data_IF_617293288574
#
_entry.id   IF_617293288574
#
_cell.length_a   1.000
_cell.length_b   1.000
_cell.length_c   1.000
_cell.angle_alpha   90.00
_cell.angle_beta   90.00
_cell.angle_gamma   90.00
#
_symmetry.space_group_name_H-M   'P 1'
#
loop_
_entity.id
_entity.type
_entity.pdbx_description
1 polymer ?
#
# COMPACT_ATOMS: atom_id res chain seq x y z
N UNK A 1 2.93 -53.97 -43.35
CA UNK A 1 3.50 -53.20 -43.73
C UNK A 1 3.82 -51.94 -43.33
N UNK A 2 4.75 -51.28 -42.39
CA UNK A 2 5.41 -50.14 -42.53
C UNK A 2 4.55 -48.30 -42.31
N UNK A 3 4.98 -48.23 -41.16
CA UNK A 3 5.98 -47.98 -40.14
C UNK A 3 5.83 -47.12 -39.32
N UNK A 4 6.42 -47.27 -38.18
CA UNK A 4 6.68 -46.30 -36.95
C UNK A 4 6.85 -45.46 -37.23
N UNK A 5 6.90 -44.00 -36.43
CA UNK A 5 7.62 -42.76 -36.46
C UNK A 5 6.96 -41.87 -34.84
N UNK A 6 8.03 -42.47 -34.25
CA UNK A 6 8.72 -41.62 -33.32
C UNK A 6 7.73 -40.38 -32.61
N UNK A 7 6.87 -40.04 -31.35
CA UNK A 7 7.53 -39.28 -30.20
C UNK A 7 8.27 -38.38 -30.41
N UNK A 8 8.56 -37.73 -31.23
CA UNK A 8 8.95 -36.42 -30.77
C UNK A 8 8.46 -35.10 -31.49
N UNK A 9 7.83 -34.32 -30.55
CA UNK A 9 7.24 -32.87 -31.15
C UNK A 9 6.27 -32.53 -30.64
N UNK A 10 5.84 -33.15 -29.15
CA UNK A 10 5.05 -32.88 -28.46
C UNK A 10 6.14 -32.22 -27.18
N UNK A 11 7.21 -31.60 -27.18
CA UNK A 11 7.92 -30.91 -26.39
C UNK A 11 8.08 -29.51 -26.67
N UNK A 12 7.64 -28.70 -27.74
CA UNK A 12 7.58 -27.97 -28.64
C UNK A 12 6.78 -26.73 -28.42
N UNK A 13 5.42 -27.43 -27.80
CA UNK A 13 4.23 -26.87 -27.78
C UNK A 13 3.85 -26.30 -26.05
N UNK A 14 5.21 -27.00 -25.09
CA UNK A 14 4.88 -26.66 -23.70
C UNK A 14 5.63 -25.51 -22.83
N UNK A 15 6.34 -24.37 -24.08
CA UNK A 15 7.11 -23.33 -23.89
C UNK A 15 6.55 -22.24 -23.82
N UNK A 16 5.71 -21.65 -24.47
CA UNK A 16 5.50 -20.43 -24.89
C UNK A 16 4.26 -19.97 -24.46
N UNK A 17 3.72 -20.46 -23.61
CA UNK A 17 2.08 -20.12 -22.94
C UNK A 17 2.76 -19.48 -21.22
N UNK A 18 4.06 -18.98 -21.40
CA UNK A 18 4.48 -18.56 -20.33
C UNK A 18 4.71 -17.20 -20.14
N UNK A 19 4.20 -16.07 -20.81
CA UNK A 19 4.35 -14.91 -20.73
C UNK A 19 3.45 -14.08 -20.73
N UNK A 20 1.73 -14.38 -20.61
CA UNK A 20 1.23 -13.27 -20.28
C UNK A 20 -0.09 -14.08 -19.77
N UNK A 21 0.23 -14.33 -18.42
CA UNK A 21 -1.22 -14.05 -17.21
C UNK A 21 -0.88 -13.02 -16.20
N UNK A 22 -0.61 -11.72 -16.79
CA UNK A 22 -0.42 -10.15 -16.28
C UNK A 22 -2.32 -9.91 -16.97
N UNK A 23 -3.18 -10.48 -17.03
CA UNK A 23 -4.83 -9.46 -16.91
C UNK A 23 -5.43 -10.92 -16.53
N UNK A 24 -5.31 -11.53 -15.31
CA UNK A 24 -6.61 -12.13 -14.38
C UNK A 24 -6.08 -11.41 -12.94
N UNK A 25 -7.01 -10.71 -12.05
CA UNK A 25 -8.54 -10.80 -12.00
C UNK A 25 -8.70 -9.38 -11.72
N UNK A 26 -9.47 -8.52 -12.67
CA UNK A 26 -10.68 -8.40 -11.80
C UNK A 26 -11.60 -8.75 -11.91
N UNK A 27 -12.60 -8.48 -10.96
CA UNK A 27 -13.86 -9.12 -10.40
C UNK A 27 -14.19 -10.58 -10.03
N UNK A 28 -13.84 -10.02 -8.75
CA UNK A 28 -14.28 -10.35 -7.39
C UNK A 28 -14.29 -9.27 -6.38
N UNK A 29 -14.57 -7.94 -6.63
CA UNK A 29 -14.35 -6.96 -5.68
C UNK A 29 -16.29 -7.02 -4.27
N UNK A 30 -16.55 -8.36 -4.35
CA UNK A 30 -17.19 -9.13 -3.87
C UNK A 30 -17.85 -9.44 -2.24
N UNK A 31 -16.82 -9.35 -1.61
CA UNK A 31 -16.54 -9.28 0.13
C UNK A 31 -16.04 -8.25 0.47
N UNK A 32 -17.52 -7.75 1.52
CA UNK A 32 -17.49 -7.32 2.41
C UNK A 32 -16.30 -6.83 2.73
N UNK A 33 -15.20 -7.67 3.25
CA UNK A 33 -13.97 -7.81 3.89
C UNK A 33 -13.00 -7.07 2.87
N UNK A 34 -13.01 -7.33 1.79
CA UNK A 34 -12.22 -6.62 0.70
C UNK A 34 -12.50 -5.02 0.50
N UNK A 35 -13.80 -4.52 0.45
CA UNK A 35 -14.21 -3.39 0.41
C UNK A 35 -13.89 -2.73 1.95
N UNK A 36 -13.94 -2.85 2.99
CA UNK A 36 -13.14 -2.79 4.09
C UNK A 36 -11.86 -2.43 4.16
N UNK A 37 -11.24 -3.20 3.76
CA UNK A 37 -9.81 -3.20 3.94
C UNK A 37 -9.36 -2.29 2.60
N UNK A 38 -9.98 -1.81 1.88
CA UNK A 38 -9.63 -1.01 0.90
C UNK A 38 -10.08 0.65 1.25
N UNK A 39 -11.23 0.54 1.76
CA UNK A 39 -11.65 1.97 2.08
C UNK A 39 -10.58 2.07 3.31
N UNK A 40 -9.63 1.54 4.19
CA UNK A 40 -9.15 1.65 5.49
C UNK A 40 -7.86 2.22 4.78
N UNK A 41 -6.95 1.67 3.69
CA UNK A 41 -5.75 1.96 2.83
C UNK A 41 -6.03 3.34 2.36
N UNK A 42 -7.36 3.89 1.56
CA UNK A 42 -7.23 5.29 1.21
C UNK A 42 -7.16 6.30 2.74
N UNK A 43 -7.94 6.24 3.42
CA UNK A 43 -8.44 7.08 5.14
C UNK A 43 -6.75 7.14 5.20
N UNK A 44 -5.97 5.54 5.37
CA UNK A 44 -4.41 5.43 5.58
C UNK A 44 -3.46 6.85 4.82
N UNK A 45 -3.88 6.36 3.59
CA UNK A 45 -2.87 7.26 2.85
C UNK A 45 -3.20 8.94 2.95
N UNK A 46 -4.68 8.92 3.28
CA UNK A 46 -5.26 10.70 3.23
C UNK A 46 -4.34 11.24 4.62
N UNK A 47 -4.43 10.22 6.01
CA UNK A 47 -3.93 11.30 6.95
C UNK A 47 -2.92 11.20 6.86
N UNK A 48 -1.43 10.49 5.91
CA UNK A 48 -0.57 10.46 5.72
C UNK A 48 -0.50 11.60 5.04
N UNK A 49 -0.86 12.04 3.81
CA UNK A 49 -0.99 13.18 3.25
C UNK A 49 -1.32 14.32 4.11
N UNK A 50 -2.15 14.42 5.13
CA UNK A 50 -2.63 15.22 6.10
C UNK A 50 -1.08 15.71 6.48
N UNK A 51 -0.37 14.67 7.11
CA UNK A 51 0.75 15.28 7.38
C UNK A 51 1.82 16.04 7.17
N UNK A 52 1.76 15.91 5.93
CA UNK A 52 2.44 17.20 5.12
C UNK A 52 2.19 18.34 5.12
N UNK A 53 0.67 18.52 4.56
CA UNK A 53 -0.20 19.13 4.30
C UNK A 53 -0.61 20.01 5.25
N UNK A 54 -0.94 19.77 6.37
CA UNK A 54 -1.09 20.52 7.47
C UNK A 54 -0.29 21.19 8.28
N UNK A 55 1.27 21.10 8.09
CA UNK A 55 2.38 22.19 8.42
C UNK A 55 2.11 23.27 7.32
N UNK A 56 2.05 23.10 6.10
CA UNK A 56 2.29 23.99 5.24
C UNK A 56 0.77 24.58 5.19
N UNK A 57 -0.47 24.22 5.42
CA UNK A 57 -1.32 25.20 5.85
C UNK A 57 -1.39 26.07 8.07
N UNK A 58 -0.73 25.15 8.33
CA UNK A 58 -0.32 25.72 9.66
C UNK A 58 0.52 27.56 9.61
N UNK A 59 1.78 27.43 8.66
CA UNK A 59 2.48 28.41 8.11
C UNK A 59 1.73 29.65 7.65
N UNK A 60 0.96 29.24 6.90
CA UNK A 60 -0.04 30.45 6.07
C UNK A 60 -1.37 30.71 6.55
N UNK A 61 -1.56 30.57 7.71
CA UNK A 61 -2.87 30.23 8.82
C UNK A 61 -3.09 32.29 9.03
N UNK A 62 -3.59 32.80 8.59
CA UNK A 62 -4.22 34.27 8.60
C UNK A 62 -4.36 34.62 10.37
N UNK A 63 -4.71 33.60 11.02
CA UNK A 63 -5.46 33.92 12.68
C UNK A 63 -4.02 33.06 13.23
N UNK A 64 -3.88 33.12 14.51
CA UNK A 64 -3.65 32.54 15.69
C UNK A 64 -4.39 31.21 16.26
N UNK A 65 -5.52 31.26 16.26
CA UNK A 65 -6.77 30.39 16.46
C UNK A 65 -6.36 29.51 15.67
N UNK A 66 -6.81 29.67 14.21
CA UNK A 66 -6.81 28.77 13.22
C UNK A 66 -5.37 27.90 12.90
N UNK A 67 -4.18 28.35 13.72
CA UNK A 67 -2.83 27.73 13.86
C UNK A 67 -2.87 26.76 14.52
N UNK A 68 -3.19 27.22 15.58
CA UNK A 68 -3.36 26.61 16.93
C UNK A 68 -4.24 25.29 16.89
N UNK A 69 -5.56 25.78 16.19
CA UNK A 69 -6.23 24.52 16.09
C UNK A 69 -6.39 22.90 15.15
N UNK A 70 -5.06 23.63 13.82
CA UNK A 70 -4.53 23.09 13.23
C UNK A 70 -3.21 22.07 13.45
N UNK A 71 -2.55 23.17 14.87
CA UNK A 71 -1.41 22.04 15.36
C UNK A 71 -2.12 21.04 16.21
N UNK A 72 -3.21 21.22 16.80
CA UNK A 72 -4.38 20.18 17.33
C UNK A 72 -4.92 18.88 16.21
N UNK A 73 -5.04 19.53 15.22
CA UNK A 73 -5.81 18.55 14.31
C UNK A 73 -3.83 17.57 13.65
N UNK A 74 -2.83 18.40 13.64
CA UNK A 74 -1.80 17.71 13.57
C UNK A 74 -1.77 16.27 14.33
N UNK A 75 -1.67 16.32 15.52
CA UNK A 75 -1.43 15.69 16.51
C UNK A 75 -2.74 14.69 16.23
N UNK A 76 -4.05 14.64 16.60
CA UNK A 76 -5.07 13.86 16.11
C UNK A 76 -4.50 13.00 15.06
N UNK A 77 -4.44 13.17 13.90
CA UNK A 77 -4.05 12.82 12.53
C UNK A 77 -2.60 11.71 12.70
N UNK A 78 -1.53 12.38 13.89
CA UNK A 78 -0.58 10.91 14.23
C UNK A 78 -1.02 9.96 15.05
N UNK A 79 -2.02 10.10 16.08
CA UNK A 79 -2.65 9.63 16.77
C UNK A 79 -3.43 8.35 15.76
N UNK A 80 -4.40 8.90 14.99
CA UNK A 80 -5.25 8.33 13.95
C UNK A 80 -4.33 7.17 13.39
N UNK A 81 -3.15 7.55 12.72
CA UNK A 81 -2.28 6.90 11.96
C UNK A 81 -1.62 6.01 12.83
N UNK A 82 -1.49 6.02 14.27
CA UNK A 82 -0.52 5.09 14.78
C UNK A 82 -2.08 4.22 15.11
N UNK A 83 -3.19 4.76 15.26
CA UNK A 83 -4.18 3.81 15.83
C UNK A 83 -4.68 2.80 14.30
N UNK A 84 -4.18 3.00 13.37
CA UNK A 84 -4.26 2.14 12.10
C UNK A 84 -3.54 1.26 11.96
N UNK A 85 -2.04 1.76 12.18
CA UNK A 85 -1.09 0.66 12.06
C UNK A 85 -0.88 -0.41 13.11
N UNK A 86 -1.43 -0.15 14.57
CA UNK A 86 -2.02 -0.94 15.41
C UNK A 86 -3.16 -1.91 14.77
N UNK A 87 -4.13 -1.82 14.00
CA UNK A 87 -4.98 -2.32 13.82
C UNK A 87 -4.34 -3.07 12.32
N UNK A 88 -4.06 -2.89 11.72
CA UNK A 88 -3.61 -3.71 10.41
C UNK A 88 -2.42 -4.41 10.73
N UNK A 89 -1.72 -4.30 12.45
CA UNK A 89 -1.06 -5.30 12.63
C UNK A 89 -1.55 -6.49 13.66
N UNK A 90 -2.76 -6.19 13.77
CA UNK A 90 -3.86 -7.00 14.81
C UNK A 90 -3.97 -7.96 13.95
N UNK A 91 -4.44 -7.51 12.83
CA UNK A 91 -5.05 -8.17 11.45
C UNK A 91 -4.10 -9.00 10.47
N UNK A 92 -2.75 -9.10 10.72
CA UNK A 92 -1.46 -9.42 10.17
C UNK A 92 -1.64 -8.84 8.77
N UNK A 93 -1.75 -7.77 8.40
CA UNK A 93 -1.61 -6.65 7.27
C UNK A 93 -0.67 -5.66 7.32
N UNK A 94 0.35 -5.85 7.90
CA UNK A 94 1.79 -4.90 8.15
C UNK A 94 2.19 -4.96 6.73
N UNK A 95 2.10 -5.41 5.87
CA UNK A 95 2.50 -4.98 4.27
C UNK A 95 2.24 -4.09 3.90
N UNK A 96 0.47 -3.16 4.47
CA UNK A 96 0.03 -2.29 3.75
C UNK A 96 0.85 -1.33 4.24
N UNK A 97 1.53 -0.97 5.41
CA UNK A 97 2.19 -0.29 5.95
C UNK A 97 3.77 0.37 5.25
N UNK A 98 4.54 -1.16 4.75
CA UNK A 98 5.50 -1.17 4.24
C UNK A 98 5.43 -0.90 2.70
N UNK A 99 3.88 -0.65 2.10
CA UNK A 99 3.53 -0.60 0.66
C UNK A 99 3.94 0.69 0.65
N UNK A 100 3.34 1.39 1.46
CA UNK A 100 2.91 3.01 1.44
C UNK A 100 4.02 3.78 1.60
N UNK A 101 5.31 3.36 2.50
CA UNK A 101 6.63 3.38 2.67
C UNK A 101 7.80 3.12 1.90
N UNK A 102 7.18 2.23 0.64
CA UNK A 102 8.14 1.76 -0.19
C UNK A 102 7.80 2.85 -1.44
N UNK A 103 6.26 3.07 -1.28
CA UNK A 103 5.63 4.00 -2.82
C UNK A 103 6.29 5.57 -2.51
N UNK A 104 5.80 5.80 -1.42
CA UNK A 104 6.52 7.03 -1.07
C UNK A 104 8.00 7.21 -0.73
N UNK A 105 9.07 6.59 -0.85
CA UNK A 105 10.66 6.08 -0.63
C UNK A 105 10.99 6.46 0.61
N UNK A 106 9.98 6.74 2.06
CA UNK A 106 10.05 6.54 2.95
C UNK A 106 10.86 5.20 3.77
N UNK A 107 10.94 4.07 3.16
CA UNK A 107 11.80 2.94 3.50
C UNK A 107 13.18 3.14 3.72
N UNK A 108 13.83 4.47 3.50
CA UNK A 108 15.23 5.02 3.63
C UNK A 108 15.31 5.38 4.99
N UNK A 109 14.68 5.95 5.70
CA UNK A 109 15.01 6.14 7.39
C UNK A 109 14.95 5.26 7.96
N UNK A 110 14.45 4.00 8.04
CA UNK A 110 14.57 2.88 8.34
C UNK A 110 16.33 1.96 8.48
N UNK A 111 17.08 2.34 7.69
CA UNK A 111 18.22 1.69 7.50
C UNK A 111 19.29 2.68 8.51
N UNK A 112 18.96 4.24 9.08
CA UNK A 112 19.91 4.83 9.56
C UNK A 112 19.64 4.75 11.03
N UNK A 113 18.64 3.98 11.76
CA UNK A 113 19.14 3.48 13.46
C UNK A 113 19.46 2.44 13.54
N UNK A 114 20.24 1.45 13.12
CA UNK A 114 21.06 1.02 13.28
C UNK A 114 22.12 1.15 12.72
N UNK A 115 23.54 1.96 12.89
CA UNK A 115 24.95 2.22 13.19
C UNK A 115 25.21 3.54 13.87
N UNK A 116 25.91 3.73 15.06
CA UNK A 116 26.67 4.07 15.43
C UNK A 116 26.73 4.21 17.12
#
# INVERSE_FOLDING_TARGET
MKNSTNKVDKKIILQKEKVILNESVIETKSSCRNIFMEELKEIYFSEKALIISIPILIKNAATEELSNALKVHLQFTMDHIKRLEDFFNSIGESNIVLKYEAMYGLSSNAKNIKKT
#
